data_IF_682871912689
#
_entry.id   IF_682871912689
#
_cell.length_a   1.000
_cell.length_b   1.000
_cell.length_c   1.000
_cell.angle_alpha   90.00
_cell.angle_beta   90.00
_cell.angle_gamma   90.00
#
_symmetry.space_group_name_H-M   'P 1'
#
loop_
_entity.id
_entity.type
_entity.pdbx_description
1 polymer ?
#
# COMPACT_ATOMS: atom_id res chain seq x y z
N UNK A 1 -12.58 -11.56 -0.21
CA UNK A 1 -13.10 -9.80 -0.03
C UNK A 1 -11.94 -9.44 -0.50
N UNK A 2 -11.46 -7.91 -0.73
CA UNK A 2 -10.36 -7.29 -0.97
C UNK A 2 -10.62 -5.82 -0.22
N UNK A 3 -9.62 -5.24 0.90
CA UNK A 3 -9.38 -4.07 1.21
C UNK A 3 -9.61 -2.92 0.02
N UNK A 4 -10.90 -2.31 0.46
CA UNK A 4 -10.30 -0.69 -0.75
C UNK A 4 -8.98 0.21 -0.57
N UNK A 5 -8.39 -0.10 0.53
CA UNK A 5 -7.30 0.62 0.84
C UNK A 5 -6.01 -0.39 1.17
N UNK A 6 -5.04 -0.34 0.50
CA UNK A 6 -4.22 -1.48 0.93
C UNK A 6 -3.26 -1.14 2.21
N UNK A 7 -3.08 -2.23 2.84
CA UNK A 7 -2.89 -2.48 4.23
C UNK A 7 -1.70 -2.24 4.39
N UNK A 8 -1.08 -1.87 5.50
CA UNK A 8 0.41 -1.33 5.75
C UNK A 8 1.05 -2.72 5.06
N UNK A 9 0.81 -3.80 5.43
CA UNK A 9 1.46 -5.01 5.42
C UNK A 9 1.98 -4.73 3.54
N UNK A 10 0.74 -4.78 2.98
CA UNK A 10 0.89 -4.64 0.95
C UNK A 10 1.90 -3.60 0.61
N UNK A 11 1.72 -2.93 1.38
CA UNK A 11 2.87 -1.42 0.91
C UNK A 11 4.21 -1.93 1.40
N UNK A 12 4.52 -2.55 2.03
CA UNK A 12 6.05 -2.80 2.98
C UNK A 12 6.46 -3.93 1.56
N UNK A 13 5.19 -5.08 1.25
CA UNK A 13 5.65 -6.24 0.23
C UNK A 13 5.91 -5.86 -1.18
N UNK A 14 5.36 -4.57 -1.20
CA UNK A 14 5.20 -3.89 -2.74
C UNK A 14 7.04 -2.97 -2.61
N UNK A 15 7.12 -2.53 -1.16
CA UNK A 15 8.65 -1.91 -1.27
C UNK A 15 9.19 -2.77 -1.21
N UNK A 16 9.37 -4.12 -0.93
CA UNK A 16 10.01 -5.04 -0.15
C UNK A 16 10.69 -5.49 -2.10
N UNK A 17 9.86 -5.74 -2.54
CA UNK A 17 9.74 -6.24 -3.76
C UNK A 17 10.50 -5.42 -5.08
N UNK A 18 10.38 -4.16 -4.51
CA UNK A 18 11.06 -2.91 -5.12
C UNK A 18 12.32 -3.11 -5.08
N UNK A 19 12.95 -3.28 -3.66
CA UNK A 19 13.85 -2.92 -3.04
C UNK A 19 14.75 -4.61 -3.52
N UNK A 20 14.21 -5.72 -3.62
CA UNK A 20 14.63 -7.72 -3.92
C UNK A 20 15.30 -7.82 -2.35
N UNK A 21 14.18 -7.64 -1.09
CA UNK A 21 14.11 -7.89 -0.22
C UNK A 21 13.85 -9.69 0.13
N UNK A 22 14.55 -10.52 0.63
CA UNK A 22 13.95 -11.93 0.60
C UNK A 22 12.65 -11.27 1.99
N UNK A 23 11.81 -12.69 1.80
CA UNK A 23 10.50 -13.07 2.44
C UNK A 23 10.37 -13.02 4.23
N UNK A 24 11.57 -13.71 4.49
CA UNK A 24 12.29 -13.37 5.59
C UNK A 24 12.78 -12.58 6.50
N UNK A 25 13.02 -11.31 5.73
CA UNK A 25 13.77 -10.31 5.81
C UNK A 25 13.53 -8.99 5.64
N UNK A 26 12.51 -8.63 4.61
CA UNK A 26 11.76 -7.51 4.81
C UNK A 26 10.68 -6.44 5.46
N UNK A 27 10.47 -7.60 6.48
CA UNK A 27 9.57 -7.22 7.56
C UNK A 27 10.63 -6.67 8.49
N UNK A 28 11.56 -7.03 8.56
CA UNK A 28 12.59 -6.20 9.82
C UNK A 28 12.85 -5.05 9.03
N UNK A 29 12.83 -4.87 8.47
CA UNK A 29 12.88 -3.26 7.56
C UNK A 29 12.18 -2.41 6.93
N UNK A 30 11.20 -2.60 7.71
CA UNK A 30 9.81 -1.93 7.64
C UNK A 30 8.99 -1.73 9.01
N UNK A 31 9.95 -2.21 10.16
CA UNK A 31 9.19 -1.79 11.65
C UNK A 31 8.43 -0.62 11.87
N UNK A 32 7.50 -0.06 12.14
CA UNK A 32 6.67 1.21 12.67
C UNK A 32 7.56 2.07 13.14
N UNK A 33 8.86 1.74 13.49
CA UNK A 33 9.72 2.59 14.37
C UNK A 33 10.53 3.30 13.10
N UNK A 34 10.73 2.52 12.39
CA UNK A 34 11.90 2.67 11.25
C UNK A 34 11.29 3.61 10.04
N UNK A 35 10.21 2.11 9.14
CA UNK A 35 9.50 2.87 8.09
C UNK A 35 7.93 3.23 8.74
N UNK A 36 8.03 5.38 7.93
CA UNK A 36 6.81 5.54 7.99
C UNK A 36 5.98 5.45 6.11
N UNK A 37 4.59 4.63 6.65
CA UNK A 37 4.22 5.05 5.79
C UNK A 37 3.22 5.15 5.83
N UNK A 38 2.09 5.75 4.92
CA UNK A 38 0.76 6.50 4.30
C UNK A 38 0.41 6.68 2.90
N UNK A 39 -1.11 6.25 3.33
CA UNK A 39 -1.51 6.02 1.56
C UNK A 39 -2.56 6.85 1.53
N UNK A 40 -2.74 7.46 0.05
CA UNK A 40 -3.92 7.93 0.34
C UNK A 40 -4.78 7.43 -1.51
N UNK A 41 -6.44 7.65 -1.29
CA UNK A 41 -6.89 7.35 -2.43
C UNK A 41 -6.57 8.69 -3.61
N UNK A 42 -6.29 8.19 -4.40
CA UNK A 42 -6.46 9.05 -6.00
C UNK A 42 -7.59 9.11 -6.91
N UNK A 43 -8.45 8.08 -6.80
CA UNK A 43 -9.61 7.88 -7.25
C UNK A 43 -10.58 6.99 -6.63
N UNK A 44 -12.15 6.98 -6.94
CA UNK A 44 -13.01 6.13 -6.27
C UNK A 44 -12.70 4.53 -6.26
N UNK A 45 -13.35 3.94 -5.40
CA UNK A 45 -13.09 2.33 -5.57
C UNK A 45 -13.94 1.96 -5.98
N UNK A 46 -13.58 1.06 -7.20
CA UNK A 46 -14.42 0.11 -8.12
C UNK A 46 -14.80 -1.64 -7.40
N UNK A 47 -15.05 -2.32 -7.03
CA UNK A 47 -15.30 -3.31 -6.75
C UNK A 47 -15.96 -4.34 -8.08
N UNK A 48 -15.34 -5.31 -8.71
CA UNK A 48 -16.08 -6.32 -9.22
C UNK A 48 -15.37 -7.74 -8.87
N UNK A 49 -16.69 -8.76 -9.28
CA UNK A 49 -16.53 -9.94 -8.72
C UNK A 49 -16.07 -10.82 -10.13
N UNK A 50 -15.11 -11.91 -9.39
CA UNK A 50 -14.85 -12.58 -11.11
C UNK A 50 -15.20 -14.36 -10.48
N UNK A 51 -15.40 -15.35 -11.24
CA UNK A 51 -15.61 -16.48 -10.93
C UNK A 51 -14.32 -17.00 -11.15
N UNK A 52 -13.54 -17.56 -10.45
CA UNK A 52 -12.15 -18.41 -11.07
C UNK A 52 -12.33 -19.64 -10.51
N UNK A 53 -11.57 -20.83 -11.75
CA UNK A 53 -11.66 -21.93 -11.59
C UNK A 53 -10.45 -22.48 -11.13
N UNK A 54 -10.19 -22.46 -9.85
CA UNK A 54 -8.89 -22.67 -9.06
C UNK A 54 -8.72 -24.61 -9.06
N UNK A 55 -7.68 -25.16 -9.42
CA UNK A 55 -7.40 -26.41 -9.04
C UNK A 55 -6.96 -26.57 -7.02
N UNK A 56 -7.95 -27.98 -7.12
CA UNK A 56 -7.50 -27.97 -5.62
C UNK A 56 -6.14 -28.97 -5.20
N UNK A 57 -5.03 -28.72 -4.21
CA UNK A 57 -3.73 -28.41 -4.92
C UNK A 57 -3.40 -29.46 -3.46
N UNK A 58 -4.68 -29.57 -2.40
CA UNK A 58 -4.53 -30.66 -0.90
C UNK A 58 -4.29 -32.14 -1.65
N UNK A 59 -4.83 -32.55 -2.73
CA UNK A 59 -4.48 -34.06 -3.19
C UNK A 59 -3.72 -34.46 -3.69
N UNK A 60 -2.38 -33.66 -4.02
CA UNK A 60 -1.21 -34.16 -4.30
C UNK A 60 -1.02 -33.87 -6.03
N UNK A 61 0.06 -32.72 -6.18
CA UNK A 61 0.16 -32.39 -7.57
C UNK A 61 0.75 -33.53 -8.45
N UNK A 62 -0.46 -34.20 -9.20
CA UNK A 62 -0.02 -34.90 -10.50
C UNK A 62 -1.28 -33.90 -11.64
N UNK A 63 -0.21 -32.95 -12.12
CA UNK A 63 -0.99 -31.94 -13.06
C UNK A 63 -1.64 -33.12 -14.08
N UNK A 64 -1.48 -33.96 -14.48
CA UNK A 64 -1.97 -34.35 -16.16
C UNK A 64 -3.06 -35.34 -15.55
N UNK A 65 -3.75 -35.49 -14.05
CA UNK A 65 -4.54 -35.87 -13.41
C UNK A 65 -5.69 -35.14 -12.44
N UNK A 66 -5.74 -33.40 -12.74
CA UNK A 66 -6.69 -32.84 -12.04
C UNK A 66 -8.02 -33.34 -12.70
N UNK A 67 -9.13 -33.67 -11.91
CA UNK A 67 -10.49 -34.00 -11.80
C UNK A 67 -11.38 -33.33 -11.43
N UNK A 68 -10.90 -32.47 -10.68
CA UNK A 68 -11.69 -31.56 -9.74
C UNK A 68 -11.02 -30.11 -9.94
N UNK A 69 -12.32 -28.37 -9.80
CA UNK A 69 -11.94 -27.81 -10.11
C UNK A 69 -13.15 -27.18 -9.29
N UNK A 70 -12.44 -26.20 -8.09
CA UNK A 70 -13.37 -25.40 -7.41
C UNK A 70 -13.43 -23.95 -7.98
N UNK A 71 -15.06 -23.93 -8.38
CA UNK A 71 -15.25 -22.39 -8.91
C UNK A 71 -15.41 -21.63 -7.77
N UNK A 72 -14.29 -20.58 -7.26
CA UNK A 72 -14.22 -19.85 -6.03
C UNK A 72 -14.56 -18.24 -6.73
N UNK A 73 -15.52 -17.35 -6.05
CA UNK A 73 -15.79 -16.02 -6.44
C UNK A 73 -14.60 -15.11 -5.76
N UNK A 74 -13.91 -14.45 -6.27
CA UNK A 74 -13.22 -13.60 -5.90
C UNK A 74 -14.04 -12.17 -6.38
N UNK A 75 -13.26 -11.20 -5.63
CA UNK A 75 -13.80 -9.31 -5.42
C UNK A 75 -12.51 -8.69 -5.53
N UNK A 76 -12.63 -8.38 -6.62
CA UNK A 76 -10.78 -7.55 -6.92
C UNK A 76 -11.65 -5.64 -7.00
N UNK A 77 -10.45 -4.81 -6.87
CA UNK A 77 -9.99 -3.64 -7.21
C UNK A 77 -10.11 -3.41 -8.71
N UNK A 78 -10.96 -2.51 -9.13
CA UNK A 78 -10.67 -1.87 -10.54
C UNK A 78 -10.15 -0.83 -10.55
N UNK A 79 -9.74 -0.34 -11.36
CA UNK A 79 -9.24 1.20 -11.95
C UNK A 79 -8.02 1.89 -10.67
N UNK A 80 -7.74 1.20 -9.58
CA UNK A 80 -7.59 1.57 -8.09
C UNK A 80 -5.96 3.05 -8.54
N UNK A 81 -5.61 3.67 -7.78
CA UNK A 81 -4.92 4.60 -8.01
C UNK A 81 -4.70 4.92 -6.49
N UNK A 82 -3.79 4.76 -5.92
CA UNK A 82 -3.23 4.68 -4.64
C UNK A 82 -1.56 5.60 -4.51
N UNK A 83 -1.88 6.84 -4.07
CA UNK A 83 -0.49 7.58 -3.34
C UNK A 83 0.19 7.12 -2.27
N UNK A 84 0.99 6.73 -2.29
CA UNK A 84 1.83 6.08 -0.70
C UNK A 84 3.44 7.26 -0.92
N UNK A 85 3.13 7.31 0.62
CA UNK A 85 3.94 8.52 1.26
C UNK A 85 4.74 7.83 2.15
N UNK A 86 6.05 7.86 2.01
CA UNK A 86 6.97 7.03 2.44
C UNK A 86 8.46 7.79 2.90
N UNK A 87 8.50 7.72 4.11
CA UNK A 87 9.86 7.57 4.80
C UNK A 87 10.73 6.74 5.67
N UNK A 88 11.86 6.64 5.74
CA UNK A 88 12.99 5.77 6.37
C UNK A 88 14.11 6.15 7.13
N UNK A 89 14.50 5.64 8.39
CA UNK A 89 15.33 6.33 8.94
C UNK A 89 16.90 6.26 9.10
N UNK A 90 16.62 4.70 8.39
CA UNK A 90 17.74 4.45 7.41
C UNK A 90 17.89 4.89 6.28
N UNK A 91 18.97 6.19 6.15
CA UNK A 91 19.37 6.66 5.12
C UNK A 91 19.68 6.03 3.29
N UNK A 92 20.75 5.28 4.14
CA UNK A 92 21.23 4.08 2.64
C UNK A 92 19.75 3.37 2.05
N UNK A 93 18.70 2.73 3.12
CA UNK A 93 17.82 1.99 2.57
C UNK A 93 17.13 3.35 1.78
N UNK A 94 16.64 4.46 2.23
CA UNK A 94 15.76 5.09 1.86
C UNK A 94 16.12 5.84 0.26
N UNK A 95 17.63 6.47 0.33
CA UNK A 95 18.35 7.01 -0.78
C UNK A 95 18.14 5.49 -1.90
N UNK A 96 18.66 4.09 -1.56
CA UNK A 96 18.37 3.28 -2.37
C UNK A 96 16.82 2.85 -3.26
N UNK A 97 15.50 2.74 -2.42
CA UNK A 97 14.70 3.22 -2.64
C UNK A 97 13.89 4.08 -3.87
N UNK A 98 14.58 5.26 -3.66
CA UNK A 98 14.70 6.29 -4.08
C UNK A 98 14.88 6.26 -5.78
N UNK A 99 16.36 5.53 -5.79
CA UNK A 99 17.07 5.43 -6.95
C UNK A 99 16.34 4.38 -8.10
N UNK A 100 15.84 3.78 -7.12
CA UNK A 100 15.19 2.45 -8.07
C UNK A 100 13.77 2.63 -8.14
N UNK A 101 12.75 3.48 -7.48
CA UNK A 101 11.78 4.23 -8.10
C UNK A 101 11.92 5.00 -9.25
N UNK A 102 13.10 6.14 -8.87
CA UNK A 102 12.96 7.08 -9.95
C UNK A 102 13.49 6.53 -10.98
N UNK A 103 14.39 5.95 -11.39
CA UNK A 103 14.49 4.78 -12.57
C UNK A 103 13.80 3.87 -13.19
N UNK A 104 12.38 3.82 -12.25
CA UNK A 104 11.15 2.86 -13.16
C UNK A 104 11.75 1.08 -12.36
N UNK A 105 12.32 0.86 -11.85
CA UNK A 105 13.52 -0.18 -11.68
C UNK A 105 12.41 -0.72 -10.65
N UNK A 106 12.69 -2.50 -10.51
CA UNK A 106 12.67 -3.38 -9.17
C UNK A 106 13.17 -4.67 -9.61
N UNK A 107 13.98 -5.22 -8.33
CA UNK A 107 14.80 -6.40 -8.27
C UNK A 107 13.35 -7.51 -8.62
N UNK A 108 11.94 -7.26 -7.72
CA UNK A 108 11.50 -8.05 -8.29
C UNK A 108 10.05 -7.70 -8.78
N UNK A 109 9.08 -8.53 -9.37
CA UNK A 109 8.01 -8.20 -9.83
C UNK A 109 6.67 -7.48 -8.98
N UNK A 110 7.07 -6.28 -8.45
CA UNK A 110 6.11 -5.29 -7.73
C UNK A 110 3.97 -6.19 -7.99
N UNK A 111 3.21 -6.07 -7.40
CA UNK A 111 1.96 -6.57 -7.54
C UNK A 111 0.87 -6.38 -5.88
N UNK A 112 -0.15 -5.84 -6.15
CA UNK A 112 -1.11 -5.68 -5.12
C UNK A 112 -1.76 -7.03 -4.87
N UNK A 113 -1.59 -7.23 -3.66
CA UNK A 113 -1.93 -8.53 -2.98
C UNK A 113 -1.63 -9.92 -3.71
N UNK A 114 -1.96 -10.17 -4.78
CA UNK A 114 -1.73 -11.67 -5.30
C UNK A 114 -0.71 -11.07 -6.84
N UNK A 115 -0.39 -12.55 -6.87
CA UNK A 115 0.30 -12.05 -8.46
C UNK A 115 0.13 -11.54 -9.71
N UNK A 116 -1.28 -12.19 -9.68
CA UNK A 116 -2.04 -11.91 -11.36
C UNK A 116 -2.53 -10.06 -11.60
N UNK A 117 -2.01 -9.07 -10.15
CA UNK A 117 -2.34 -7.73 -9.99
C UNK A 117 -0.92 -7.05 -10.12
N UNK A 118 -0.05 -6.79 -11.33
CA UNK A 118 0.98 -6.46 -11.41
C UNK A 118 0.94 -4.89 -11.23
N UNK A 119 1.42 -4.37 -10.36
CA UNK A 119 1.21 -2.90 -10.23
C UNK A 119 2.64 -2.25 -10.94
N UNK A 120 1.35 -0.83 -11.21
CA UNK A 120 3.03 -0.42 -11.70
C UNK A 120 3.50 1.36 -10.66
N UNK A 121 4.23 1.75 -10.73
CA UNK A 121 5.00 2.85 -9.71
C UNK A 121 5.33 3.86 -10.42
N UNK A 122 5.20 4.84 -9.93
CA UNK A 122 6.46 6.18 -10.33
C UNK A 122 6.57 7.13 -9.23
N UNK A 123 7.59 7.73 -9.59
CA UNK A 123 7.74 8.80 -8.67
C UNK A 123 7.01 9.75 -8.68
N UNK A 124 6.74 10.99 -7.69
CA UNK A 124 6.10 12.16 -7.99
C UNK A 124 6.32 13.00 -7.33
N UNK A 125 7.73 13.13 -6.98
CA UNK A 125 8.49 13.51 -6.42
C UNK A 125 8.94 13.63 -4.59
N UNK A 126 9.68 15.07 -4.10
CA UNK A 126 10.08 14.61 -2.84
C UNK A 126 9.99 16.20 -2.18
N UNK A 127 9.74 15.84 -1.07
CA UNK A 127 9.48 17.14 -0.38
C UNK A 127 9.87 17.24 0.89
N UNK A 128 10.64 18.55 1.79
CA UNK A 128 10.24 18.10 3.27
C UNK A 128 9.15 18.26 4.22
N UNK A 129 8.89 17.37 5.00
CA UNK A 129 7.52 17.69 5.64
C UNK A 129 8.20 18.45 7.14
N UNK A 130 6.96 19.25 7.62
CA UNK A 130 6.71 19.76 9.31
C UNK A 130 6.28 18.80 10.10
N UNK A 131 6.31 18.64 11.21
CA UNK A 131 5.21 18.44 12.19
C UNK A 131 4.68 19.75 12.81
N UNK A 132 3.30 19.71 12.76
CA UNK A 132 2.68 20.40 12.91
C UNK A 132 1.93 19.99 14.39
N UNK A 133 1.66 20.76 15.53
CA UNK A 133 0.22 20.65 16.45
C UNK A 133 -0.67 21.87 15.98
N UNK A 134 -1.73 21.32 15.12
CA UNK A 134 -2.68 22.51 15.16
C UNK A 134 -2.99 22.95 16.13
N UNK A 135 -3.57 24.08 16.09
CA UNK A 135 -5.13 24.76 17.51
C UNK A 135 -5.97 24.29 17.05
N UNK A 136 -5.99 23.85 15.34
CA UNK A 136 -8.03 23.44 15.46
C UNK A 136 -7.86 22.46 13.89
N UNK A 137 -8.69 22.46 13.46
CA UNK A 137 -8.73 21.35 12.83
C UNK A 137 -8.35 21.42 11.25
N UNK A 138 -7.62 20.61 10.74
CA UNK A 138 -6.44 19.94 9.53
C UNK A 138 -7.34 19.11 8.48
N UNK A 139 -7.13 19.29 7.27
CA UNK A 139 -7.37 18.35 6.46
C UNK A 139 -6.40 17.17 6.46
N UNK A 140 -7.28 15.85 6.37
CA UNK A 140 -6.22 14.81 6.36
C UNK A 140 -6.39 14.56 4.87
N UNK A 141 -5.59 13.70 4.43
CA UNK A 141 -5.54 12.59 2.48
C UNK A 141 -5.32 11.79 2.90
N UNK A 142 -4.82 11.48 3.95
CA UNK A 142 -4.10 10.34 4.19
C UNK A 142 -5.30 8.93 4.85
N UNK A 143 -5.44 8.11 4.75
CA UNK A 143 -5.92 6.45 5.41
C UNK A 143 -5.18 6.68 7.00
N UNK A 144 -6.25 7.19 7.97
CA UNK A 144 -5.95 6.56 9.35
C UNK A 144 -6.45 5.88 10.02
N UNK A 145 -6.08 4.87 11.25
CA UNK A 145 -6.89 3.84 11.80
C UNK A 145 -7.81 4.87 12.54
N UNK A 146 -9.38 4.34 12.87
CA UNK A 146 -10.11 4.82 13.33
C UNK A 146 -10.07 5.16 14.96
N UNK A 147 -9.22 4.17 15.26
CA UNK A 147 -8.50 4.51 17.08
C UNK A 147 -7.94 5.60 17.27
N UNK A 148 -7.17 6.03 16.47
CA UNK A 148 -6.47 7.36 15.97
C UNK A 148 -7.30 8.87 16.43
N UNK A 149 -8.63 8.84 15.92
CA UNK A 149 -9.55 9.70 15.65
C UNK A 149 -10.73 10.47 17.20
N UNK A 150 -10.15 11.43 17.64
CA UNK A 150 -10.73 11.50 18.93
C UNK A 150 -12.04 11.55 18.60
N UNK A 151 -12.67 12.85 17.64
CA UNK A 151 -14.04 13.15 17.11
C UNK A 151 -14.31 13.38 15.99
N UNK A 152 -15.10 13.16 15.06
CA UNK A 152 -15.50 13.28 13.86
C UNK A 152 -17.20 14.52 13.64
N UNK A 153 -16.43 14.94 13.21
CA UNK A 153 -17.93 15.98 12.59
C UNK A 153 -18.27 15.74 11.15
N UNK A 154 -19.38 16.02 11.04
CA UNK A 154 -19.71 14.52 9.98
C UNK A 154 -20.36 16.11 8.80
N UNK A 155 -19.97 16.14 7.91
CA UNK A 155 -20.97 16.48 6.61
C UNK A 155 -20.25 17.86 6.00
N UNK A 156 -19.37 17.48 4.50
CA UNK A 156 -19.59 18.10 3.90
C UNK A 156 -18.99 17.14 2.30
N UNK A 157 -19.98 16.00 1.86
CA UNK A 157 -19.50 14.91 0.49
C UNK A 157 -18.91 14.05 0.96
N UNK A 158 -19.68 13.25 0.50
CA UNK A 158 -19.10 11.33 0.83
C UNK A 158 -18.16 11.22 0.55
N UNK A 159 -16.85 11.93 -0.29
CA UNK A 159 -15.65 11.46 -0.91
C UNK A 159 -14.64 12.05 -0.42
N UNK A 160 -14.62 12.39 0.94
CA UNK A 160 -13.29 13.33 1.43
C UNK A 160 -13.61 13.01 3.08
N UNK A 161 -13.15 12.15 4.09
CA UNK A 161 -12.85 12.36 5.24
C UNK A 161 -11.90 13.22 5.95
N UNK A 162 -11.98 14.14 6.53
CA UNK A 162 -11.37 15.22 7.02
C UNK A 162 -11.24 15.05 8.70
N UNK A 163 -10.06 14.82 9.67
CA UNK A 163 -9.47 14.08 10.74
C UNK A 163 -8.28 14.90 11.10
N UNK A 164 -8.12 14.45 12.68
CA UNK A 164 -6.99 15.28 13.10
C UNK A 164 -5.55 14.33 13.07
N UNK A 165 -4.53 15.51 12.71
CA UNK A 165 -2.97 14.65 12.42
C UNK A 165 -2.24 14.20 13.63
N UNK A 166 -1.85 12.84 13.23
CA UNK A 166 -0.78 12.67 14.33
C UNK A 166 0.81 12.39 13.19
N UNK A 167 1.84 13.30 13.36
CA UNK A 167 3.33 12.90 13.28
C UNK A 167 3.66 12.46 11.61
N UNK A 168 4.08 13.69 11.23
CA UNK A 168 5.27 13.61 10.14
C UNK A 168 6.47 13.91 10.80
N UNK A 169 7.37 13.45 10.95
CA UNK A 169 8.66 13.72 11.87
C UNK A 169 9.25 14.70 10.30
N UNK A 170 9.87 15.74 10.64
CA UNK A 170 10.83 16.46 9.83
C UNK A 170 11.69 15.71 9.07
N UNK A 171 11.42 14.99 7.84
CA UNK A 171 12.22 14.09 7.22
C UNK A 171 11.92 14.57 5.29
N UNK A 172 12.21 14.47 4.46
CA UNK A 172 12.63 14.01 2.97
C UNK A 172 11.26 12.88 2.90
N UNK A 173 10.01 12.97 2.37
CA UNK A 173 9.57 11.93 1.87
C UNK A 173 9.12 11.68 0.55
N UNK A 174 9.40 10.55 0.01
CA UNK A 174 8.96 10.43 -1.32
C UNK A 174 7.60 9.85 -1.58
N UNK A 175 7.32 10.33 -2.56
CA UNK A 175 5.63 10.32 -3.09
C UNK A 175 5.69 8.96 -3.82
N UNK A 176 4.89 8.23 -4.10
CA UNK A 176 4.51 7.40 -5.22
C UNK A 176 3.41 6.75 -5.69
N UNK A 177 3.03 6.57 -6.65
CA UNK A 177 2.09 6.56 -7.32
C UNK A 177 1.58 5.13 -7.99
#
# INVERSE_FOLDING_TARGET
LSYSIPPRTVLTGLIGAITGFKKEEYLKHFTKNQAFIATRLLKPIKKVRISENLIDIQKGIKMGRIKSRTPTRFEFIKDAGYRVYFFHTNKKLYEKIKSLIAAHKSVYTPYLGITEHIANFKIVGEVCVKQIFPNDFEEIHSAISENMIEKVDSFVNPKYQRHPVYHFILNQWIFIN
#
